data_IF_970418976163
#
_entry.id   IF_970418976163
#
_cell.length_a   1.000
_cell.length_b   1.000
_cell.length_c   1.000
_cell.angle_alpha   90.00
_cell.angle_beta   90.00
_cell.angle_gamma   90.00
#
_symmetry.space_group_name_H-M   'P 1'
#
loop_
_entity.id
_entity.type
_entity.pdbx_description
1 polymer ?
#
# COMPACT_ATOMS: atom_id res chain seq x y z
N UNK A 1 -78.37 14.35 2.53
CA UNK A 1 -77.57 14.56 3.82
C UNK A 1 -76.58 14.02 3.12
N UNK A 2 -75.00 14.81 2.79
CA UNK A 2 -73.70 14.42 2.76
C UNK A 2 -72.80 13.45 3.38
N UNK A 3 -72.67 12.22 2.97
CA UNK A 3 -71.53 11.42 3.15
C UNK A 3 -70.56 12.50 2.82
N UNK A 4 -69.71 12.78 3.98
CA UNK A 4 -68.05 12.97 3.71
C UNK A 4 -67.30 11.46 3.82
N UNK A 5 -67.16 11.04 2.22
CA UNK A 5 -65.70 9.79 2.56
C UNK A 5 -64.77 10.29 2.72
N UNK A 6 -64.07 10.67 3.95
CA UNK A 6 -62.71 10.28 4.33
C UNK A 6 -61.67 9.36 3.74
N UNK A 7 -61.21 9.48 2.50
CA UNK A 7 -60.00 9.30 2.04
C UNK A 7 -58.91 8.76 3.24
N UNK A 8 -59.15 7.28 3.63
CA UNK A 8 -58.10 6.81 4.68
C UNK A 8 -56.58 6.52 3.39
N UNK A 9 -55.87 7.23 3.51
CA UNK A 9 -54.75 7.37 2.79
C UNK A 9 -54.12 7.38 4.06
N UNK A 10 -53.63 6.00 4.97
CA UNK A 10 -52.86 6.39 6.18
C UNK A 10 -52.03 4.49 6.41
N UNK A 11 -51.32 4.01 4.76
CA UNK A 11 -50.75 2.96 4.80
C UNK A 11 -49.23 3.54 4.30
N UNK A 12 -48.99 4.52 3.91
CA UNK A 12 -47.81 4.74 2.93
C UNK A 12 -46.63 5.21 3.44
N UNK A 13 -47.27 6.06 4.43
CA UNK A 13 -45.68 6.88 5.10
C UNK A 13 -44.57 6.07 5.86
N UNK A 14 -45.47 4.88 6.85
CA UNK A 14 -44.43 4.00 7.31
C UNK A 14 -43.78 3.07 6.72
N UNK A 15 -44.23 2.76 5.02
CA UNK A 15 -43.47 2.17 4.02
C UNK A 15 -42.43 2.80 3.54
N UNK A 16 -42.60 4.35 3.55
CA UNK A 16 -41.62 5.12 3.04
C UNK A 16 -40.31 5.10 4.15
N UNK A 17 -40.60 5.31 5.19
CA UNK A 17 -39.42 5.69 6.13
C UNK A 17 -38.58 4.27 6.30
N UNK A 18 -39.27 2.68 6.60
CA UNK A 18 -38.89 1.37 6.55
C UNK A 18 -37.86 1.35 5.19
N UNK A 19 -38.10 1.75 4.02
CA UNK A 19 -37.35 1.77 2.35
C UNK A 19 -35.94 2.42 2.83
N UNK A 20 -36.42 3.71 3.44
CA UNK A 20 -35.08 4.30 3.51
C UNK A 20 -34.15 3.97 4.63
N UNK A 21 -34.79 3.31 5.84
CA UNK A 21 -33.42 2.51 6.52
C UNK A 21 -32.93 1.81 6.17
N UNK A 22 -33.52 0.91 5.39
CA UNK A 22 -33.16 -0.26 4.48
C UNK A 22 -31.73 0.05 3.49
N UNK A 23 -32.31 1.29 3.13
CA UNK A 23 -31.44 1.54 1.79
C UNK A 23 -29.95 2.37 2.87
N UNK A 24 -30.18 3.94 3.81
CA UNK A 24 -29.36 3.82 4.50
C UNK A 24 -28.37 2.67 5.63
N UNK A 25 -29.06 1.60 5.70
CA UNK A 25 -28.47 0.40 6.32
C UNK A 25 -27.44 -0.01 5.01
N UNK A 26 -28.28 -0.54 3.67
CA UNK A 26 -26.74 -0.83 2.50
C UNK A 26 -26.02 0.20 2.21
N UNK A 27 -26.50 0.85 2.58
CA UNK A 27 -24.85 2.56 2.13
C UNK A 27 -24.00 2.50 3.42
N UNK A 28 -24.35 2.49 4.35
CA UNK A 28 -23.57 2.06 5.70
C UNK A 28 -22.46 0.83 5.75
N UNK A 29 -23.29 0.11 5.48
CA UNK A 29 -22.50 -1.46 5.46
C UNK A 29 -21.52 -1.48 4.36
N UNK A 30 -22.00 -0.86 3.17
CA UNK A 30 -21.15 -0.67 1.79
C UNK A 30 -19.81 0.27 1.85
N UNK A 31 -20.17 1.22 2.66
CA UNK A 31 -19.44 2.52 2.98
C UNK A 31 -18.17 1.92 3.91
N UNK A 32 -18.51 1.17 5.28
CA UNK A 32 -17.61 0.63 5.55
C UNK A 32 -16.71 -0.59 5.58
N UNK A 33 -17.68 -1.24 4.59
CA UNK A 33 -16.36 -2.25 4.05
C UNK A 33 -15.56 -1.51 3.41
N UNK A 34 -15.84 -0.70 2.07
CA UNK A 34 -14.93 0.44 1.67
C UNK A 34 -13.72 0.40 2.28
N UNK A 35 -14.20 1.09 3.94
CA UNK A 35 -13.20 1.94 4.09
C UNK A 35 -12.58 0.77 5.49
N UNK A 36 -13.09 -0.07 5.54
CA UNK A 36 -11.82 -1.33 6.21
C UNK A 36 -11.11 -2.03 5.20
N UNK A 37 -11.74 -1.96 3.93
CA UNK A 37 -10.40 -2.74 3.01
C UNK A 37 -9.27 -2.03 2.75
N UNK A 38 -9.82 -0.30 2.44
CA UNK A 38 -8.36 0.46 2.16
C UNK A 38 -7.60 0.55 3.53
N UNK A 39 -8.12 0.21 5.11
CA UNK A 39 -7.31 0.35 5.75
C UNK A 39 -6.35 -0.77 6.03
N UNK A 40 -6.94 -2.28 5.53
CA UNK A 40 -6.30 -3.61 5.21
C UNK A 40 -5.17 -3.17 4.21
N UNK A 41 -5.37 -2.90 3.21
CA UNK A 41 -4.39 -2.95 1.93
C UNK A 41 -3.56 -1.67 1.95
N UNK A 42 -4.01 -0.92 3.38
CA UNK A 42 -3.05 0.36 4.19
C UNK A 42 -1.79 -0.60 4.91
N UNK A 43 -2.24 -1.34 5.68
CA UNK A 43 -1.43 -2.39 6.92
C UNK A 43 -0.44 -3.20 6.00
N UNK A 44 -1.01 -3.95 5.10
CA UNK A 44 -0.39 -5.01 4.49
C UNK A 44 0.40 -3.95 3.40
N UNK A 45 0.27 -3.26 2.79
CA UNK A 45 1.63 -2.67 2.27
C UNK A 45 2.50 -1.30 3.05
N UNK A 46 2.46 -1.52 4.03
CA UNK A 46 3.42 -1.00 5.40
C UNK A 46 4.08 -2.12 5.13
N UNK A 47 3.31 -3.24 5.57
CA UNK A 47 3.94 -4.92 5.92
C UNK A 47 5.16 -4.97 4.69
N UNK A 48 4.72 -5.45 3.58
CA UNK A 48 4.99 -5.51 2.65
C UNK A 48 6.66 -4.08 2.48
N UNK A 49 6.52 -3.60 2.33
CA UNK A 49 7.42 -2.18 2.24
C UNK A 49 8.70 -2.68 3.24
N UNK A 50 8.34 -2.94 4.36
CA UNK A 50 9.45 -3.42 5.79
C UNK A 50 10.31 -4.67 5.09
N UNK A 51 9.04 -5.90 4.60
CA UNK A 51 9.43 -7.00 4.15
C UNK A 51 10.10 -7.19 3.20
N UNK A 52 10.12 -6.49 1.99
CA UNK A 52 10.72 -5.91 0.92
C UNK A 52 12.40 -5.49 1.11
N UNK A 53 11.93 -4.18 1.88
CA UNK A 53 13.62 -3.29 2.36
C UNK A 53 14.57 -4.37 3.14
N UNK A 54 13.95 -4.99 4.23
CA UNK A 54 14.79 -6.07 4.90
C UNK A 54 15.18 -7.15 4.20
N UNK A 55 14.53 -8.07 2.65
CA UNK A 55 14.99 -8.71 2.10
C UNK A 55 16.01 -8.19 1.16
N UNK A 56 16.12 -7.03 0.73
CA UNK A 56 16.79 -6.38 -0.05
C UNK A 56 18.28 -6.11 0.40
N UNK A 57 18.23 -5.66 1.88
CA UNK A 57 19.36 -5.21 2.35
C UNK A 57 20.22 -6.82 2.75
N UNK A 58 19.52 -7.75 3.01
CA UNK A 58 19.99 -8.91 3.06
C UNK A 58 20.74 -9.86 1.87
N UNK A 59 20.15 -8.86 0.58
CA UNK A 59 20.90 -9.96 -0.41
C UNK A 59 19.98 -10.35 -0.87
N UNK A 60 18.41 -11.06 -0.69
CA UNK A 60 17.50 -10.93 -1.95
C UNK A 60 17.39 -10.87 -3.19
N UNK A 61 18.41 -11.11 -3.81
CA UNK A 61 18.06 -10.42 -5.61
C UNK A 61 17.06 -11.45 -6.16
N UNK A 62 16.78 -12.41 -5.82
CA UNK A 62 15.62 -12.93 -6.29
C UNK A 62 13.88 -12.44 -6.17
N UNK A 63 13.87 -12.42 -4.43
CA UNK A 63 13.10 -11.49 -4.36
C UNK A 63 12.60 -10.45 -4.77
N UNK A 64 13.31 -9.12 -4.82
CA UNK A 64 13.67 -8.36 -5.70
C UNK A 64 12.99 -7.97 -7.08
N UNK A 65 14.10 -9.65 -7.82
CA UNK A 65 13.62 -9.62 -9.24
C UNK A 65 12.18 -10.10 -9.29
N UNK A 66 11.69 -11.02 -8.69
CA UNK A 66 10.27 -11.41 -8.93
C UNK A 66 8.91 -10.30 -8.41
N UNK A 67 9.82 -9.57 -7.28
CA UNK A 67 8.39 -8.59 -7.05
C UNK A 67 8.89 -6.91 -7.96
N UNK A 68 9.92 -7.18 -8.65
CA UNK A 68 9.95 -5.96 -9.73
C UNK A 68 8.53 -5.71 -10.23
N UNK A 69 7.93 -4.28 -10.75
CA UNK A 69 6.69 -4.54 -11.44
C UNK A 69 7.38 -4.28 -13.12
N UNK A 70 6.22 -4.48 -13.95
CA UNK A 70 6.81 -4.61 -15.40
C UNK A 70 8.04 -3.81 -15.64
N UNK A 71 7.56 -2.25 -15.58
CA UNK A 71 8.49 -0.88 -15.62
C UNK A 71 9.81 -0.98 -14.99
N UNK A 72 9.65 -1.27 -13.69
CA UNK A 72 10.85 -1.32 -13.30
C UNK A 72 11.73 -2.22 -13.10
N UNK A 73 11.36 -3.50 -13.78
CA UNK A 73 12.48 -4.77 -14.35
C UNK A 73 13.30 -4.09 -15.96
N UNK A 74 12.49 -2.99 -16.64
CA UNK A 74 13.08 -2.73 -17.80
C UNK A 74 14.24 -1.26 -16.87
N UNK A 75 14.49 -1.06 -16.42
CA UNK A 75 15.41 0.14 -15.21
C UNK A 75 16.32 -1.02 -14.58
N UNK A 76 16.07 -2.32 -14.03
CA UNK A 76 17.17 -3.29 -13.42
C UNK A 76 17.44 -4.48 -14.36
N UNK A 77 18.08 -4.18 -15.63
CA UNK A 77 18.67 -6.19 -15.98
C UNK A 77 19.31 -6.29 -14.82
N UNK A 78 19.82 -7.63 -15.52
CA UNK A 78 20.55 -8.11 -13.88
C UNK A 78 21.88 -7.69 -14.09
N UNK A 79 22.90 -6.71 -15.07
CA UNK A 79 23.84 -6.14 -14.20
C UNK A 79 23.61 -5.11 -13.26
N UNK A 80 22.70 -3.98 -13.53
CA UNK A 80 22.49 -3.39 -12.87
C UNK A 80 21.61 -4.19 -11.27
N UNK A 81 21.24 -5.05 -11.61
CA UNK A 81 20.89 -5.78 -10.17
C UNK A 81 22.12 -6.41 -9.53
N UNK A 82 23.09 -7.35 -10.48
CA UNK A 82 24.34 -6.89 -9.38
C UNK A 82 25.39 -6.18 -9.38
N UNK A 83 25.17 -5.29 -9.79
CA UNK A 83 26.23 -4.08 -8.90
C UNK A 83 25.42 -3.42 -7.83
N UNK A 84 24.07 -3.32 -7.88
CA UNK A 84 23.37 -2.99 -6.90
C UNK A 84 23.56 -3.66 -5.76
N UNK A 85 22.98 -5.03 -5.87
CA UNK A 85 23.11 -5.61 -4.78
C UNK A 85 24.64 -5.88 -4.21
N UNK A 86 25.99 -5.71 -5.19
CA UNK A 86 27.03 -5.63 -4.75
C UNK A 86 27.34 -4.97 -3.58
N UNK A 87 26.44 -3.42 -3.89
CA UNK A 87 27.17 -2.18 -3.16
C UNK A 87 26.94 -2.59 -1.58
N UNK A 88 25.47 -2.88 -1.78
CA UNK A 88 24.37 -3.12 -0.58
C UNK A 88 25.62 -3.99 0.24
N UNK A 89 25.91 -5.01 -0.24
CA UNK A 89 26.67 -6.54 0.30
C UNK A 89 28.41 -5.98 1.18
N UNK A 90 28.57 -4.89 0.00
CA UNK A 90 30.08 -4.43 0.13
C UNK A 90 30.19 -3.86 1.94
N UNK A 91 28.72 -2.94 2.15
CA UNK A 91 29.03 -2.50 3.69
C UNK A 91 29.22 -3.46 4.40
N UNK A 92 28.42 -4.73 4.32
CA UNK A 92 28.22 -5.50 5.63
C UNK A 92 26.51 -5.35 6.01
N UNK A 93 26.44 -6.09 6.68
CA UNK A 93 25.13 -6.00 8.13
C UNK A 93 24.99 -4.93 8.55
N UNK A 94 23.63 -4.68 8.59
CA UNK A 94 22.94 -3.53 9.06
C UNK A 94 23.07 -3.35 10.18
N UNK A 95 23.73 -2.57 11.11
CA UNK A 95 23.46 -2.04 13.31
C UNK A 95 22.35 -1.38 13.76
N UNK A 96 21.50 -2.04 14.25
CA UNK A 96 20.59 -2.18 15.10
C UNK A 96 18.81 -1.94 13.88
N UNK A 97 17.88 -1.89 14.64
CA UNK A 97 16.76 -2.01 13.43
C UNK A 97 16.71 -0.52 12.88
N UNK A 98 16.04 -1.58 11.24
CA UNK A 98 15.95 -1.18 10.02
C UNK A 98 14.50 -0.12 10.52
N UNK A 99 14.38 1.80 10.63
CA UNK A 99 13.16 2.23 10.68
C UNK A 99 12.72 2.66 9.05
N UNK A 100 11.31 1.94 8.73
CA UNK A 100 10.66 1.83 6.96
C UNK A 100 9.79 3.11 7.81
N UNK A 101 9.73 4.48 6.94
CA UNK A 101 8.80 5.15 7.10
C UNK A 101 8.25 5.64 5.70
N UNK A 102 6.86 5.75 5.74
CA UNK A 102 6.06 6.14 4.55
C UNK A 102 4.80 5.56 4.68
N UNK A 103 4.06 5.78 3.84
CA UNK A 103 2.32 5.91 3.81
C UNK A 103 2.03 5.52 2.62
N UNK A 104 0.85 4.64 2.61
CA UNK A 104 0.16 4.14 1.69
C UNK A 104 -0.92 5.29 1.13
N UNK A 105 -1.27 5.97 -0.26
CA UNK A 105 -2.19 6.61 -0.93
C UNK A 105 -2.81 5.60 -1.84
N UNK A 106 -4.05 6.08 -2.28
CA UNK A 106 -5.03 5.53 -2.95
C UNK A 106 -5.38 6.37 -3.85
N UNK A 107 -4.85 6.83 -5.58
CA UNK A 107 -4.79 7.54 -5.94
C UNK A 107 -6.20 7.56 -7.20
N UNK A 108 -7.12 6.31 -6.48
CA UNK A 108 -8.82 6.44 -7.23
C UNK A 108 -10.02 5.51 -6.78
N UNK A 109 -11.07 5.72 -7.25
CA UNK A 109 -12.01 4.93 -6.92
C UNK A 109 -11.85 3.52 -6.72
N UNK A 110 -10.77 3.02 -8.38
CA UNK A 110 -10.60 1.62 -8.20
C UNK A 110 -9.03 0.79 -7.57
N UNK A 111 -9.39 1.25 -6.41
CA UNK A 111 -7.90 0.80 -4.71
C UNK A 111 -7.20 0.10 -5.61
N UNK A 112 -6.51 1.26 -6.44
CA UNK A 112 -4.94 0.82 -6.32
C UNK A 112 -4.48 1.71 -5.89
N UNK A 113 -3.52 1.05 -4.28
CA UNK A 113 -3.03 1.73 -3.36
C UNK A 113 -1.45 1.92 -4.13
N UNK A 114 -0.66 2.74 -3.51
CA UNK A 114 0.77 2.99 -3.92
C UNK A 114 1.23 4.01 -2.56
N UNK A 115 2.40 3.41 -2.38
CA UNK A 115 3.48 4.39 -1.64
C UNK A 115 4.57 4.54 -1.35
N UNK A 116 5.73 5.49 -0.99
CA UNK A 116 6.94 5.74 -0.76
C UNK A 116 7.10 5.88 0.17
N UNK A 117 8.37 4.80 0.25
CA UNK A 117 8.95 4.76 1.73
C UNK A 117 10.08 5.10 1.60
N UNK A 118 10.92 5.68 2.71
CA UNK A 118 12.21 6.18 3.05
C UNK A 118 12.60 4.69 4.11
N UNK A 119 13.59 4.66 4.07
CA UNK A 119 14.65 3.97 5.41
C UNK A 119 16.22 4.56 5.83
N UNK A 120 16.13 4.53 6.62
CA UNK A 120 17.81 4.54 7.13
C UNK A 120 18.36 3.25 7.46
N UNK A 121 19.63 3.04 6.95
CA UNK A 121 20.01 1.80 7.49
C UNK A 121 21.26 2.71 7.99
N UNK A 122 21.63 2.21 9.27
CA UNK A 122 23.04 2.14 10.15
C UNK A 122 23.87 1.26 9.45
N UNK A 123 25.39 0.96 8.86
CA UNK A 123 26.73 0.29 9.11
C UNK A 123 27.69 0.83 10.24
N UNK A 124 28.51 -0.05 10.74
CA UNK A 124 29.49 0.06 11.49
C UNK A 124 29.64 1.84 11.30
N UNK A 125 29.83 2.16 10.39
CA UNK A 125 31.09 3.19 10.51
C UNK A 125 30.05 4.34 9.05
N UNK A 126 29.04 4.02 8.68
CA UNK A 126 28.49 4.80 7.56
C UNK A 126 27.01 4.52 7.90
N UNK A 127 26.05 5.32 6.95
CA UNK A 127 24.78 4.91 6.91
C UNK A 127 24.57 4.82 5.29
N UNK A 128 23.68 4.40 4.75
CA UNK A 128 22.69 4.55 3.99
C UNK A 128 21.68 4.84 3.83
N UNK A 129 20.17 5.78 2.85
CA UNK A 129 19.54 5.85 2.51
C UNK A 129 18.50 5.48 1.64
N UNK A 130 17.46 4.61 1.66
CA UNK A 130 16.70 3.42 0.83
C UNK A 130 15.45 4.41 0.52
N UNK A 131 15.35 4.53 -0.82
CA UNK A 131 14.08 4.75 -1.41
C UNK A 131 13.31 3.55 -1.81
N UNK A 132 12.05 3.38 -1.32
CA UNK A 132 11.43 2.27 -1.66
C UNK A 132 10.21 2.54 -2.51
N UNK A 133 9.49 2.78 -3.74
CA UNK A 133 7.99 2.80 -3.85
C UNK A 133 7.49 1.68 -4.59
N UNK A 134 6.42 1.23 -4.11
CA UNK A 134 5.60 0.33 -4.60
C UNK A 134 3.77 0.63 -5.07
N UNK A 135 3.31 -0.61 -5.47
CA UNK A 135 2.04 -0.37 -5.47
C UNK A 135 1.19 -1.86 -5.70
N UNK A 136 0.16 -2.01 -5.76
CA UNK A 136 -0.34 -3.10 -5.90
C UNK A 136 -1.58 -3.33 -6.83
N UNK A 137 -1.16 -3.39 -8.06
CA UNK A 137 -2.01 -3.85 -9.33
C UNK A 137 -2.63 -5.38 -8.76
N UNK A 138 -3.89 -5.39 -9.09
CA UNK A 138 -4.55 -6.56 -9.08
C UNK A 138 -3.79 -7.78 -9.22
N UNK A 139 -3.93 -8.28 -7.93
CA UNK A 139 -3.17 -9.74 -7.53
C UNK A 139 -2.32 -9.51 -6.57
N UNK A 140 -0.93 -8.73 -6.68
CA UNK A 140 0.11 -8.82 -5.62
C UNK A 140 0.35 -7.06 -5.51
N UNK A 141 1.66 -7.07 -4.13
CA UNK A 141 2.05 -6.26 -4.06
C UNK A 141 3.61 -6.08 -4.61
N UNK A 142 4.37 -4.91 -5.30
CA UNK A 142 5.05 -4.91 -6.20
C UNK A 142 6.03 -3.55 -6.15
N UNK A 143 7.46 -3.57 -6.39
CA UNK A 143 7.93 -2.97 -6.13
C UNK A 143 8.32 -1.91 -7.94
N UNK A 144 8.22 -0.70 -7.16
CA UNK A 144 8.19 0.69 -8.73
C UNK A 144 9.25 1.27 -9.06
N UNK A 145 10.19 1.40 -7.79
CA UNK A 145 11.15 2.22 -8.01
C UNK A 145 12.26 1.62 -6.40
N UNK A 146 13.61 1.76 -6.50
CA UNK A 146 14.09 1.43 -5.30
C UNK A 146 16.00 2.13 -5.89
N UNK A 147 15.80 3.12 -5.32
CA UNK A 147 17.29 3.40 -4.71
C UNK A 147 18.03 3.65 -3.41
N UNK A 148 19.24 3.05 -3.74
CA UNK A 148 20.63 2.86 -2.91
C UNK A 148 20.97 3.73 -2.74
N UNK A 149 21.15 5.02 -1.54
CA UNK A 149 21.69 6.42 -1.48
C UNK A 149 23.05 6.24 0.01
N UNK A 150 24.26 5.43 -0.94
CA UNK A 150 25.28 5.65 0.13
C UNK A 150 25.39 6.69 1.04
N UNK A 151 26.01 6.96 1.70
CA UNK A 151 26.88 8.12 2.34
C UNK A 151 28.01 7.92 1.75
N UNK A 152 28.06 9.49 1.09
CA UNK A 152 29.66 9.23 0.06
C UNK A 152 30.68 9.74 1.50
N UNK A 153 31.51 8.47 1.09
CA UNK A 153 32.97 8.96 2.32
C UNK A 153 33.41 9.95 2.07
N UNK A 154 33.98 11.17 2.92
CA UNK A 154 34.44 12.01 3.38
C UNK A 154 35.81 12.14 3.26
#
# INVERSE_FOLDING_TARGET
MKKLKLKSQSKSSGQIIVVLIIVLGLVGVGFWWLFSNKQEMAREGKAFAKEATQRIIQGDANFFSSHLSPASRMNFPPSVLQETFADITKRGAPVGPVDVQGDIKFQSQFFEPRGDFRARINYQATYADIYLSISHPVGRWQIDDFRFLPQAER
#
